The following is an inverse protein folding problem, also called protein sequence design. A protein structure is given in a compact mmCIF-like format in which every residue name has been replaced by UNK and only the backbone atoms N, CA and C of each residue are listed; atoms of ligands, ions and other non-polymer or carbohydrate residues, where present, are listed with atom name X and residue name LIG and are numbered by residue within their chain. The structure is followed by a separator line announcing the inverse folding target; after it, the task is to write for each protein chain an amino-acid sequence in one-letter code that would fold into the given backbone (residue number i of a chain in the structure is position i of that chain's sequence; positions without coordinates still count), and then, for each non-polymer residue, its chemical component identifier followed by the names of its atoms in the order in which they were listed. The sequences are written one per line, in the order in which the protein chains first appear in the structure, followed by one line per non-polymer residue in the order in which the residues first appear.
data_IF_139093533990
#
_entry.id   IF_139093533990
#
_cell.length_a   1.000
_cell.length_b   1.000
_cell.length_c   1.000
_cell.angle_alpha   90.00
_cell.angle_beta   90.00
_cell.angle_gamma   90.00
#
_symmetry.space_group_name_H-M   'P 1'
#
loop_
_entity.id
_entity.type
_entity.pdbx_description
1 polymer ?
#
# COMPACT_ATOMS: atom_id res chain seq x y z
N UNK A 1 38.32 -12.11 31.85
CA UNK A 1 36.15 -11.43 31.73
C UNK A 1 36.07 -10.66 31.11
N UNK A 2 35.11 -11.04 29.92
CA UNK A 2 34.52 -10.07 29.04
C UNK A 2 34.03 -10.40 27.61
N UNK A 3 33.70 -11.93 27.62
CA UNK A 3 33.19 -12.85 26.14
C UNK A 3 31.80 -12.60 26.06
N UNK A 4 31.35 -12.60 27.30
CA UNK A 4 29.43 -12.57 27.69
C UNK A 4 29.08 -11.02 27.34
N UNK A 5 29.39 -9.93 27.75
CA UNK A 5 29.30 -8.50 26.62
C UNK A 5 28.92 -8.51 25.40
N UNK A 6 29.64 -8.97 24.45
CA UNK A 6 29.98 -8.94 23.13
C UNK A 6 28.53 -9.78 22.79
N UNK A 7 28.12 -10.86 22.91
CA UNK A 7 27.38 -11.91 22.53
C UNK A 7 25.86 -11.34 22.69
N UNK A 8 25.83 -10.52 23.67
CA UNK A 8 24.51 -9.94 24.27
C UNK A 8 23.79 -8.56 23.01
N UNK A 9 25.04 -8.07 22.58
CA UNK A 9 24.65 -6.81 21.63
C UNK A 9 24.29 -7.11 20.23
N UNK A 10 25.00 -8.32 19.91
CA UNK A 10 24.74 -8.90 18.23
C UNK A 10 23.47 -9.65 18.54
N UNK A 11 23.10 -10.24 19.72
CA UNK A 11 21.62 -10.64 19.58
C UNK A 11 19.98 -9.96 19.29
N UNK A 12 20.50 -8.73 20.54
CA UNK A 12 19.52 -7.55 20.71
C UNK A 12 19.26 -7.09 19.25
N UNK A 13 20.22 -6.68 18.54
CA UNK A 13 20.05 -6.03 16.91
C UNK A 13 19.58 -7.04 15.93
N UNK A 14 19.63 -8.01 15.89
CA UNK A 14 18.80 -8.75 15.13
C UNK A 14 17.26 -8.84 14.63
N UNK A 15 17.04 -8.83 16.63
CA UNK A 15 15.69 -9.25 17.24
C UNK A 15 14.97 -7.43 16.79
N UNK A 16 15.73 -6.48 16.62
CA UNK A 16 14.89 -5.27 16.78
C UNK A 16 14.61 -4.67 14.88
N UNK A 17 15.17 -5.30 13.73
CA UNK A 17 15.23 -5.54 13.09
C UNK A 17 13.30 -6.38 12.10
N UNK A 18 13.78 -7.22 12.66
CA UNK A 18 12.51 -8.26 12.31
C UNK A 18 10.75 -7.59 13.30
N UNK A 19 10.83 -6.90 14.00
CA UNK A 19 9.72 -5.84 14.57
C UNK A 19 9.60 -4.71 13.51
N UNK A 20 10.20 -4.04 13.05
CA UNK A 20 10.34 -3.26 12.09
C UNK A 20 9.80 -3.55 10.60
N UNK A 21 9.74 -4.79 10.31
CA UNK A 21 9.04 -5.31 9.08
C UNK A 21 7.44 -5.88 8.98
N UNK A 22 7.23 -6.10 10.40
CA UNK A 22 5.54 -6.48 10.76
C UNK A 22 5.23 -5.00 10.56
N UNK A 23 5.64 -3.94 10.42
CA UNK A 23 4.40 -3.16 11.04
C UNK A 23 3.69 -2.08 10.25
N UNK A 24 4.07 -2.49 8.65
CA UNK A 24 3.40 -1.83 7.53
C UNK A 24 3.26 -2.37 6.80
N UNK A 25 3.42 -3.71 6.25
CA UNK A 25 2.48 -4.49 4.77
C UNK A 25 1.15 -3.77 4.98
N UNK A 26 0.55 -2.76 3.95
CA UNK A 26 -0.37 -2.51 3.46
C UNK A 26 -1.43 -3.90 3.31
N UNK A 27 -2.42 -3.82 3.54
CA UNK A 27 -3.26 -5.61 3.15
C UNK A 27 -2.70 -5.60 1.95
N UNK A 28 -2.87 -6.93 1.35
CA UNK A 28 -2.40 -7.17 0.09
C UNK A 28 -3.57 -6.58 -0.66
N UNK A 29 -4.91 -6.43 -0.50
CA UNK A 29 -6.14 -5.88 -0.93
C UNK A 29 -5.79 -4.48 -1.30
N UNK A 30 -4.77 -3.40 -0.30
CA UNK A 30 -4.88 -2.12 -0.73
C UNK A 30 -4.16 -2.34 -2.17
N UNK A 31 -3.18 -2.91 -2.54
CA UNK A 31 -2.44 -2.97 -3.45
C UNK A 31 -3.40 -3.32 -4.57
N UNK A 32 -4.34 -4.28 -4.87
CA UNK A 32 -5.15 -4.31 -5.37
C UNK A 32 -6.41 -3.27 -5.95
N UNK A 33 -6.23 -2.25 -4.88
CA UNK A 33 -7.08 -0.90 -4.92
C UNK A 33 -6.56 -0.18 -5.97
N UNK A 34 -5.39 -0.04 -5.87
CA UNK A 34 -4.80 1.11 -6.41
C UNK A 34 -4.38 0.57 -7.83
N UNK A 35 -4.15 -0.67 -8.51
CA UNK A 35 -4.17 -1.19 -9.47
C UNK A 35 -5.00 -1.14 -10.30
N UNK A 36 -6.44 -1.58 -9.70
CA UNK A 36 -7.67 -1.57 -10.28
C UNK A 36 -8.02 0.47 -10.77
N UNK A 37 -7.65 1.16 -10.00
CA UNK A 37 -7.67 2.48 -10.14
C UNK A 37 -6.71 3.10 -11.25
N UNK A 38 -5.93 2.61 -11.59
CA UNK A 38 -4.86 2.65 -12.69
C UNK A 38 -4.97 2.39 -13.91
N UNK A 39 -5.80 1.31 -13.87
CA UNK A 39 -6.35 0.62 -14.95
C UNK A 39 -7.68 1.38 -15.43
N UNK A 40 -8.76 2.02 -14.13
CA UNK A 40 -9.75 2.40 -14.68
C UNK A 40 -9.15 4.04 -15.46
N UNK A 41 -8.23 4.33 -14.59
CA UNK A 41 -7.68 5.54 -15.57
C UNK A 41 -7.01 5.82 -16.22
N UNK A 42 -6.72 4.62 -16.95
CA UNK A 42 -5.88 4.58 -18.68
C UNK A 42 -7.37 4.33 -19.20
N UNK A 43 -8.28 3.73 -19.10
CA UNK A 43 -9.60 3.66 -19.74
C UNK A 43 -10.31 4.51 -19.71
N UNK A 44 -10.10 5.25 -18.94
CA UNK A 44 -10.89 6.75 -18.42
C UNK A 44 -10.12 7.66 -19.99
N UNK A 45 -8.54 7.71 -19.77
CA UNK A 45 -8.09 8.71 -20.62
C UNK A 45 -8.29 8.35 -22.10
N UNK A 46 -8.71 7.18 -22.40
CA UNK A 46 -9.91 7.13 -23.95
C UNK A 46 -11.01 7.42 -24.38
N UNK A 47 -11.19 7.81 -23.64
CA UNK A 47 -12.84 8.93 -23.88
C UNK A 47 -12.58 9.97 -24.80
N UNK A 48 -13.30 10.29 -25.58
CA UNK A 48 -13.52 11.37 -26.95
C UNK A 48 -13.70 12.83 -25.86
N UNK A 49 -14.66 12.94 -25.10
CA UNK A 49 -15.25 14.27 -24.64
C UNK A 49 -14.26 14.80 -23.34
N UNK A 50 -13.39 15.68 -23.18
CA UNK A 50 -12.91 15.97 -21.57
C UNK A 50 -13.46 15.95 -20.43
N UNK A 51 -15.30 15.92 -20.51
CA UNK A 51 -16.49 16.17 -19.01
C UNK A 51 -16.17 14.50 -18.89
N UNK A 52 -16.17 13.57 -19.70
CA UNK A 52 -16.24 12.66 -19.67
C UNK A 52 -14.95 11.66 -19.10
N UNK A 53 -14.14 12.19 -19.57
CA UNK A 53 -12.54 11.68 -18.89
C UNK A 53 -12.41 12.22 -17.24
N UNK A 54 -13.17 13.36 -16.76
CA UNK A 54 -13.61 13.92 -15.72
C UNK A 54 -13.79 13.24 -14.65
N UNK A 55 -15.56 12.94 -15.21
CA UNK A 55 -16.03 12.75 -14.68
C UNK A 55 -16.06 10.87 -14.00
N UNK A 56 -15.39 10.06 -15.63
CA UNK A 56 -15.02 8.50 -14.91
C UNK A 56 -13.66 8.69 -14.18
N UNK A 57 -12.96 9.58 -14.22
CA UNK A 57 -11.96 10.06 -13.19
C UNK A 57 -11.89 9.85 -11.82
N UNK A 58 -13.26 11.18 -11.64
CA UNK A 58 -14.14 11.39 -10.03
C UNK A 58 -14.39 9.63 -9.71
N UNK A 59 -15.07 9.20 -10.60
CA UNK A 59 -15.37 7.66 -10.24
C UNK A 59 -14.35 6.34 -10.15
N UNK A 60 -13.46 6.45 -10.61
CA UNK A 60 -12.07 5.81 -10.50
C UNK A 60 -12.07 6.25 -8.94
N UNK A 61 -11.75 7.09 -8.78
CA UNK A 61 -11.54 7.96 -7.24
C UNK A 61 -12.44 7.22 -6.23
N UNK A 62 -13.16 7.70 -6.30
CA UNK A 62 -14.20 7.14 -5.41
C UNK A 62 -14.03 5.69 -5.25
N UNK A 63 -14.23 4.81 -6.31
CA UNK A 63 -13.85 3.54 -6.34
C UNK A 63 -12.71 2.63 -5.46
N UNK A 64 -11.44 3.50 -5.97
CA UNK A 64 -10.42 3.53 -5.09
C UNK A 64 -10.60 3.50 -3.23
N UNK A 65 -10.90 4.60 -3.16
CA UNK A 65 -11.51 4.79 -1.89
C UNK A 65 -12.30 3.99 -0.66
N UNK A 66 -13.18 3.74 -1.79
CA UNK A 66 -14.31 2.56 -0.91
C UNK A 66 -13.13 0.99 -1.02
N UNK A 67 -12.63 0.75 -2.15
CA UNK A 67 -12.03 -0.55 -1.84
C UNK A 67 -11.03 -0.27 -1.12
N UNK A 68 -10.01 0.69 -0.68
CA UNK A 68 -9.40 0.69 0.54
C UNK A 68 -10.01 0.91 2.07
N UNK A 69 -10.95 1.71 1.71
CA UNK A 69 -11.83 1.53 3.19
C UNK A 69 -12.80 0.53 3.77
N UNK A 70 -12.79 -0.98 2.76
CA UNK A 70 -13.43 -2.29 2.68
C UNK A 70 -12.03 -3.25 3.34
N UNK A 71 -10.44 -2.61 2.58
CA UNK A 71 -9.21 -3.47 3.37
C UNK A 71 -9.13 -3.25 4.41
N UNK A 72 -9.57 -2.20 5.20
CA UNK A 72 -9.38 -1.77 6.71
C UNK A 72 -10.33 -1.95 7.49
N UNK A 73 -11.33 -2.03 7.30
CA UNK A 73 -12.96 -2.20 8.07
C UNK A 73 -13.25 -4.05 8.20
#
# INVERSE_FOLDING_TARGET
MNLVRLASVRLLASGLAAVSALSVAAPLHANSCIRSYAECLVKAADLEFWWERSAAGIDCYLDAVACVRRAYV
#
